data_IF_257223723158
#
_entry.id   IF_257223723158
#
_cell.length_a   1.000
_cell.length_b   1.000
_cell.length_c   1.000
_cell.angle_alpha   90.00
_cell.angle_beta   90.00
_cell.angle_gamma   90.00
#
_symmetry.space_group_name_H-M   'P 1'
#
loop_
_entity.id
_entity.type
_entity.pdbx_description
1 polymer ?
#
# COMPACT_ATOMS: atom_id res chain seq x y z
N UNK A 1 2.78 -94.27 24.08
CA UNK A 1 1.62 -94.88 24.72
C UNK A 1 0.29 -93.77 24.90
N UNK A 2 -0.58 -94.46 24.29
CA UNK A 2 -2.11 -94.38 24.19
C UNK A 2 -2.59 -92.53 23.60
N UNK A 3 -3.20 -92.64 22.11
CA UNK A 3 -4.22 -92.24 21.83
C UNK A 3 -5.52 -92.06 22.75
N UNK A 4 -6.32 -90.86 22.20
CA UNK A 4 -7.01 -91.00 21.82
C UNK A 4 -7.87 -89.32 21.18
N UNK A 5 -8.87 -90.42 19.87
CA UNK A 5 -9.46 -89.65 18.77
C UNK A 5 -10.86 -88.86 19.67
N UNK A 6 -11.47 -87.74 19.02
CA UNK A 6 -12.79 -87.75 18.50
C UNK A 6 -13.35 -86.20 17.76
N UNK A 7 -13.64 -86.66 16.54
CA UNK A 7 -14.45 -86.06 15.39
C UNK A 7 -15.85 -85.08 16.47
N UNK A 8 -15.94 -84.52 15.96
CA UNK A 8 -16.94 -83.83 15.10
C UNK A 8 -17.78 -82.36 14.95
N UNK A 9 -17.69 -81.83 14.03
CA UNK A 9 -18.72 -81.00 13.46
C UNK A 9 -18.36 -79.65 12.96
N UNK A 10 -19.36 -79.70 11.67
CA UNK A 10 -19.05 -78.79 10.77
C UNK A 10 -20.21 -77.66 11.52
N UNK A 11 -20.14 -76.53 11.53
CA UNK A 11 -21.54 -75.84 11.65
C UNK A 11 -20.70 -74.32 10.69
N UNK A 12 -21.24 -74.44 8.87
CA UNK A 12 -21.41 -72.94 8.45
C UNK A 12 -22.29 -72.11 8.80
N UNK A 13 -21.86 -70.86 9.22
CA UNK A 13 -22.35 -69.93 9.66
C UNK A 13 -22.05 -68.76 8.45
N UNK A 14 -22.71 -68.93 7.42
CA UNK A 14 -23.38 -67.68 6.27
C UNK A 14 -23.16 -66.28 6.47
N UNK A 15 -22.48 -65.47 7.16
CA UNK A 15 -22.68 -63.82 7.55
C UNK A 15 -22.53 -63.47 6.25
N UNK A 16 -23.82 -62.96 5.47
CA UNK A 16 -23.62 -61.43 4.49
C UNK A 16 -23.56 -60.10 5.02
N UNK A 17 -21.87 -60.08 4.57
CA UNK A 17 -21.42 -59.00 4.27
C UNK A 17 -22.15 -57.66 3.65
N UNK A 18 -22.84 -56.93 4.00
CA UNK A 18 -23.71 -55.83 3.02
C UNK A 18 -22.30 -54.75 3.27
N UNK A 19 -21.67 -54.74 2.25
CA UNK A 19 -20.87 -53.12 1.81
C UNK A 19 -21.66 -52.11 1.93
N UNK A 20 -21.86 -51.44 2.91
CA UNK A 20 -21.98 -50.09 3.04
C UNK A 20 -20.87 -49.41 2.03
N UNK A 21 -21.33 -48.99 0.69
CA UNK A 21 -20.59 -48.06 0.01
C UNK A 21 -20.76 -46.59 1.13
N UNK A 22 -19.89 -46.08 1.79
CA UNK A 22 -19.42 -45.18 2.80
C UNK A 22 -19.63 -44.07 1.69
N UNK A 23 -20.24 -43.42 0.89
CA UNK A 23 -19.94 -42.19 0.00
C UNK A 23 -19.12 -40.88 1.20
N UNK A 24 -17.77 -41.10 0.86
CA UNK A 24 -17.42 -39.87 1.57
C UNK A 24 -17.64 -38.32 0.86
N UNK A 25 -18.12 -37.79 1.55
CA UNK A 25 -18.69 -36.45 0.94
C UNK A 25 -17.27 -35.81 0.21
N UNK A 26 -17.33 -35.51 -1.23
CA UNK A 26 -16.35 -34.58 -2.16
C UNK A 26 -16.13 -33.69 -1.32
N UNK A 27 -14.96 -32.86 -0.47
CA UNK A 27 -14.32 -31.86 -0.25
C UNK A 27 -14.21 -31.18 -0.97
N UNK A 28 -14.84 -30.13 -1.81
CA UNK A 28 -15.14 -29.35 -2.30
C UNK A 28 -13.41 -28.62 -2.20
N UNK A 29 -12.48 -28.80 -2.60
CA UNK A 29 -11.16 -28.36 -2.58
C UNK A 29 -11.40 -26.99 -3.25
N UNK A 30 -11.60 -25.81 -2.57
CA UNK A 30 -11.39 -24.77 -2.84
C UNK A 30 -9.90 -24.64 -3.23
N UNK A 31 -9.64 -24.14 -4.18
CA UNK A 31 -8.22 -23.21 -4.87
C UNK A 31 -7.59 -22.87 -4.26
N UNK A 32 -6.33 -24.16 -3.62
CA UNK A 32 -5.12 -23.43 -2.48
C UNK A 32 -4.16 -22.41 -3.38
N UNK A 33 -5.15 -21.02 -3.00
CA UNK A 33 -3.52 -19.62 -3.50
C UNK A 33 -3.86 -19.33 -1.78
N UNK A 34 -2.21 -18.96 -2.05
CA UNK A 34 -2.00 -18.65 -0.88
C UNK A 34 -2.69 -17.98 0.20
N UNK A 35 -2.84 -18.11 1.12
CA UNK A 35 -3.70 -17.80 2.21
C UNK A 35 -3.13 -16.06 2.74
N UNK A 36 -1.63 -15.89 2.45
CA UNK A 36 -1.14 -14.80 2.59
C UNK A 36 -0.63 -13.49 1.13
N UNK A 37 -0.53 -12.39 1.54
CA UNK A 37 -0.60 -11.32 0.65
C UNK A 37 0.40 -10.41 1.11
N UNK A 38 1.82 -10.35 0.20
CA UNK A 38 2.55 -8.81 0.90
C UNK A 38 2.66 -8.45 -0.16
N UNK A 39 2.10 -7.14 0.63
CA UNK A 39 2.41 -6.04 -0.62
C UNK A 39 3.17 -4.86 -0.01
N UNK A 40 3.91 -4.52 -1.21
CA UNK A 40 4.83 -3.54 -1.27
C UNK A 40 4.24 -1.73 -1.96
N UNK A 41 4.11 -1.15 -0.65
CA UNK A 41 2.96 -0.16 -0.46
C UNK A 41 4.14 1.20 -0.62
N UNK A 42 3.81 1.97 -1.36
CA UNK A 42 4.02 3.33 -1.13
C UNK A 42 3.71 3.89 0.00
N UNK A 43 4.43 5.22 0.47
CA UNK A 43 4.67 5.64 2.28
C UNK A 43 3.38 6.36 2.56
N UNK A 44 3.08 7.02 1.73
CA UNK A 44 1.62 7.46 1.42
C UNK A 44 0.38 6.54 2.33
N UNK A 45 0.17 5.72 1.59
CA UNK A 45 -0.83 4.57 2.10
C UNK A 45 -0.48 3.99 3.82
N UNK A 46 0.86 4.24 4.04
CA UNK A 46 0.81 4.02 5.66
C UNK A 46 -0.58 4.39 6.67
N UNK A 47 -1.18 5.19 6.42
CA UNK A 47 -1.98 5.62 7.47
C UNK A 47 -3.80 4.89 7.22
N UNK A 48 -3.73 4.78 6.14
CA UNK A 48 -4.89 3.57 4.98
C UNK A 48 -5.16 2.47 4.93
N UNK A 49 -3.62 2.06 4.47
CA UNK A 49 -3.57 0.42 4.09
C UNK A 49 -3.73 -0.01 5.35
N UNK A 50 -3.52 -0.35 7.03
CA UNK A 50 -3.80 -1.22 7.98
C UNK A 50 -5.16 -1.57 8.24
N UNK A 51 -6.58 -0.46 8.32
CA UNK A 51 -7.92 -0.76 8.36
C UNK A 51 -8.56 -1.40 7.22
N UNK A 52 -7.77 -1.04 5.75
CA UNK A 52 -8.10 -2.05 4.83
C UNK A 52 -8.35 -3.66 4.86
N UNK A 53 -7.13 -3.89 5.07
CA UNK A 53 -5.97 -4.67 5.66
C UNK A 53 -7.10 -5.78 6.00
N UNK A 54 -7.44 -5.16 7.46
CA UNK A 54 -7.73 -5.93 8.30
C UNK A 54 -9.60 -6.68 7.85
N UNK A 55 -10.31 -5.25 7.01
CA UNK A 55 -11.65 -5.27 6.32
C UNK A 55 -11.06 -6.47 5.64
N UNK A 56 -10.17 -6.78 4.46
CA UNK A 56 -10.38 -7.67 3.53
C UNK A 56 -9.87 -8.74 4.00
N UNK A 57 -9.30 -8.87 4.64
CA UNK A 57 -8.76 -10.25 5.75
C UNK A 57 -10.49 -10.88 6.25
N UNK A 58 -11.00 -9.58 7.09
CA UNK A 58 -12.35 -10.39 7.33
C UNK A 58 -13.58 -10.88 6.58
N UNK A 59 -13.43 -10.31 4.87
CA UNK A 59 -14.04 -10.66 4.38
C UNK A 59 -13.98 -11.97 2.64
N UNK A 60 -12.48 -12.26 3.27
CA UNK A 60 -12.14 -13.33 2.03
C UNK A 60 -10.70 -14.15 2.91
N UNK A 61 -10.27 -14.11 4.38
CA UNK A 61 -9.96 -15.25 4.52
C UNK A 61 -8.54 -15.05 4.33
N UNK A 62 -8.28 -14.35 3.90
CA UNK A 62 -6.74 -13.84 3.21
C UNK A 62 -5.76 -12.61 4.11
N UNK A 63 -5.31 -13.50 4.50
CA UNK A 63 -4.35 -12.56 6.12
C UNK A 63 -3.38 -12.03 4.77
N UNK A 64 -3.57 -10.16 5.19
CA UNK A 64 -2.62 -9.15 4.28
C UNK A 64 -1.15 -8.43 4.64
N UNK A 65 -0.05 -8.29 4.86
CA UNK A 65 0.91 -7.35 4.96
C UNK A 65 1.14 -6.53 4.12
N UNK A 66 1.61 -5.16 4.66
CA UNK A 66 2.31 -4.45 3.82
C UNK A 66 3.81 -4.11 4.10
N UNK A 67 4.33 -3.27 3.26
CA UNK A 67 5.66 -2.67 3.60
C UNK A 67 5.93 -1.78 3.14
N UNK A 68 6.03 -0.62 3.83
CA UNK A 68 5.95 0.72 3.31
C UNK A 68 7.57 1.84 2.76
N UNK A 69 7.82 2.35 1.66
CA UNK A 69 8.72 2.88 1.20
C UNK A 69 8.27 3.63 0.30
N UNK A 70 9.60 4.84 -0.07
CA UNK A 70 9.55 5.71 -1.21
C UNK A 70 9.23 4.19 -2.54
N UNK A 71 8.67 4.98 -3.61
CA UNK A 71 7.88 4.23 -4.99
C UNK A 71 9.44 3.49 -5.50
N UNK A 72 10.34 4.12 -5.72
CA UNK A 72 11.70 3.75 -6.12
C UNK A 72 12.33 2.44 -5.70
N UNK A 73 12.15 2.94 -4.40
CA UNK A 73 12.90 1.86 -3.62
C UNK A 73 12.19 0.64 -3.65
N UNK A 74 10.97 0.14 -3.47
CA UNK A 74 10.02 -0.68 -3.63
C UNK A 74 10.08 -1.16 -5.19
N UNK A 75 10.30 -0.59 -6.29
CA UNK A 75 10.25 -0.85 -7.53
C UNK A 75 11.44 -1.45 -7.59
N UNK A 76 12.94 -1.15 -7.35
CA UNK A 76 14.29 -1.47 -7.30
C UNK A 76 14.14 -2.83 -6.43
N UNK A 77 13.44 -3.09 -5.12
CA UNK A 77 13.39 -4.26 -4.32
C UNK A 77 13.03 -5.50 -5.11
N UNK A 78 11.67 -4.99 -6.12
CA UNK A 78 10.74 -5.93 -6.56
C UNK A 78 12.03 -6.83 -8.12
N UNK A 79 12.59 -5.32 -8.86
CA UNK A 79 12.93 -6.14 -9.57
C UNK A 79 14.09 -6.47 -9.52
N UNK A 80 14.91 -6.46 -8.44
CA UNK A 80 15.81 -7.33 -7.83
C UNK A 80 15.49 -8.62 -7.42
N UNK A 81 13.93 -9.15 -6.96
CA UNK A 81 13.56 -10.47 -7.30
C UNK A 81 13.10 -10.34 -5.68
N UNK A 82 12.35 -9.03 -4.80
CA UNK A 82 12.00 -9.04 -3.22
C UNK A 82 10.74 -9.77 -3.32
N UNK A 83 10.17 -10.54 -2.52
CA UNK A 83 9.37 -11.79 -2.35
C UNK A 83 7.70 -11.10 -1.85
N UNK A 84 7.14 -10.08 -3.01
CA UNK A 84 6.22 -8.98 -3.17
C UNK A 84 5.12 -9.98 -4.08
N UNK A 85 3.88 -9.52 -3.93
CA UNK A 85 2.72 -10.06 -4.57
C UNK A 85 1.94 -9.15 -5.22
N UNK A 86 1.53 -8.06 -4.64
CA UNK A 86 1.37 -6.45 -5.54
C UNK A 86 2.16 -5.61 -4.74
N UNK A 87 2.15 -4.58 -5.89
CA UNK A 87 2.75 -3.43 -5.66
C UNK A 87 1.69 -2.14 -5.80
N UNK A 88 1.66 -1.16 -5.00
CA UNK A 88 0.99 -0.41 -5.03
C UNK A 88 1.91 1.40 -4.72
N UNK A 89 1.95 1.53 -5.64
CA UNK A 89 3.05 2.70 -6.02
C UNK A 89 2.17 4.41 -6.21
N UNK A 90 2.41 5.31 -5.73
CA UNK A 90 2.46 6.84 -5.67
C UNK A 90 2.28 7.13 -6.86
N UNK A 91 2.86 6.40 -7.97
CA UNK A 91 2.62 7.04 -9.62
C UNK A 91 2.71 5.75 -10.70
N UNK A 92 2.42 6.12 -11.28
CA UNK A 92 2.44 5.04 -13.24
C UNK A 92 3.99 4.69 -13.35
N UNK A 93 5.31 5.92 -13.16
CA UNK A 93 6.66 5.39 -13.92
C UNK A 93 7.14 4.00 -12.77
N UNK A 94 6.95 4.09 -12.00
CA UNK A 94 7.80 3.07 -11.16
C UNK A 94 7.05 1.69 -11.52
N UNK A 95 5.60 1.36 -11.17
CA UNK A 95 5.42 0.37 -11.60
C UNK A 95 5.83 -0.07 -13.32
N UNK A 96 5.22 0.82 -13.96
CA UNK A 96 6.10 0.74 -15.69
C UNK A 96 7.32 0.09 -15.58
N UNK A 97 8.28 0.95 -14.94
CA UNK A 97 9.59 0.53 -14.68
C UNK A 97 9.76 -0.96 -14.41
N UNK A 98 8.84 -1.95 -13.04
CA UNK A 98 8.98 -3.22 -12.89
C UNK A 98 8.00 -4.01 -14.26
N UNK A 99 7.60 -3.43 -15.05
CA UNK A 99 6.91 -4.32 -16.07
C UNK A 99 7.56 -4.46 -16.96
N UNK A 100 8.58 -3.18 -17.25
CA UNK A 100 9.51 -3.29 -18.21
C UNK A 100 10.29 -4.26 -18.30
N UNK A 101 10.97 -4.67 -16.38
CA UNK A 101 11.80 -5.46 -16.65
C UNK A 101 11.33 -6.67 -16.59
N UNK A 102 9.90 -6.97 -16.83
CA UNK A 102 9.32 -8.49 -16.93
C UNK A 102 9.02 -9.07 -15.58
N UNK A 103 9.01 -7.87 -14.46
CA UNK A 103 8.16 -8.63 -13.28
C UNK A 103 6.77 -8.36 -12.93
N UNK A 104 6.41 -8.12 -13.85
CA UNK A 104 4.37 -7.96 -13.66
C UNK A 104 3.79 -8.59 -14.97
N UNK A 105 2.60 -9.34 -14.17
CA UNK A 105 1.72 -9.64 -14.37
C UNK A 105 1.07 -8.82 -16.06
N UNK A 106 0.63 -7.51 -15.43
CA UNK A 106 0.04 -6.37 -16.14
C UNK A 106 1.01 -5.68 -17.49
N UNK A 107 0.45 -5.63 -18.42
CA UNK A 107 1.23 -4.69 -19.46
C UNK A 107 1.39 -3.09 -19.20
N UNK A 108 0.57 -2.88 -18.92
CA UNK A 108 0.12 -1.08 -18.02
C UNK A 108 0.06 -1.53 -16.44
N UNK A 109 0.75 -0.49 -15.74
CA UNK A 109 -0.08 -0.18 -14.40
C UNK A 109 -1.56 0.38 -14.52
N UNK A 110 -2.40 -0.34 -13.38
CA UNK A 110 -3.43 -0.01 -13.18
C UNK A 110 -3.49 0.75 -12.14
N UNK A 111 -4.27 2.41 -12.98
CA UNK A 111 -4.33 2.98 -11.91
C UNK A 111 -5.27 3.02 -10.77
N UNK A 112 -5.56 3.57 -9.66
CA UNK A 112 -6.20 3.33 -8.51
C UNK A 112 -6.87 3.95 -8.13
N UNK A 113 -5.74 5.31 -7.54
CA UNK A 113 -6.29 6.19 -6.73
C UNK A 113 -5.25 7.54 -7.62
N UNK A 114 -5.93 8.90 -6.94
CA UNK A 114 -5.32 10.19 -7.10
C UNK A 114 -4.53 10.65 -5.48
N UNK A 115 -3.41 11.21 -5.07
CA UNK A 115 -2.50 11.91 -4.24
C UNK A 115 -2.72 13.20 -4.27
N UNK A 116 -3.03 13.80 -2.83
CA UNK A 116 -3.14 15.28 -3.05
C UNK A 116 -1.60 15.59 -2.36
N UNK A 117 -0.92 16.43 -2.55
CA UNK A 117 -0.62 17.73 -1.64
C UNK A 117 -0.79 18.22 -1.16
N UNK A 118 -0.14 18.30 0.04
CA UNK A 118 -0.75 19.24 0.94
C UNK A 118 1.11 20.16 1.66
N UNK A 119 0.74 21.50 1.87
CA UNK A 119 1.13 22.29 3.02
C UNK A 119 1.16 21.60 4.63
N UNK A 120 2.08 21.85 5.44
CA UNK A 120 1.64 21.22 6.60
C UNK A 120 2.97 22.06 7.74
N UNK A 121 2.34 22.23 8.89
CA UNK A 121 3.20 23.06 9.83
C UNK A 121 2.03 22.41 11.48
N UNK A 122 3.18 22.90 12.17
CA UNK A 122 2.50 22.50 13.99
C UNK A 122 1.96 23.64 14.53
N UNK A 123 0.73 23.70 14.92
CA UNK A 123 0.13 24.63 15.75
C UNK A 123 1.03 25.60 16.73
N UNK A 124 2.37 25.40 17.10
CA UNK A 124 3.74 25.24 17.85
C UNK A 124 4.79 25.84 17.08
N UNK A 125 4.74 25.82 15.68
CA UNK A 125 5.89 26.45 14.90
C UNK A 125 6.25 27.23 14.98
N UNK A 126 5.49 28.61 15.27
CA UNK A 126 5.28 30.21 15.34
C UNK A 126 4.77 30.47 13.61
N UNK A 127 4.80 29.86 12.64
CA UNK A 127 4.19 30.28 11.38
C UNK A 127 2.63 30.62 11.46
N UNK A 128 2.21 31.82 11.78
CA UNK A 128 0.74 32.21 11.85
C UNK A 128 -0.11 32.24 10.47
N UNK A 129 0.74 32.60 9.70
CA UNK A 129 0.15 32.43 7.81
C UNK A 129 1.04 31.22 6.87
N UNK A 130 0.23 30.47 7.28
CA UNK A 130 1.03 29.03 6.43
C UNK A 130 0.46 28.87 4.85
N UNK A 131 1.60 29.48 3.85
CA UNK A 131 1.36 29.75 2.55
C UNK A 131 2.60 29.43 1.43
N UNK A 132 2.32 29.08 0.43
CA UNK A 132 3.00 28.89 -0.52
C UNK A 132 4.24 29.99 -0.47
N UNK A 133 3.88 31.28 -0.31
CA UNK A 133 4.43 32.75 -0.41
C UNK A 133 5.60 33.47 0.74
N UNK A 134 5.25 32.31 1.60
CA UNK A 134 5.72 32.36 3.16
C UNK A 134 6.83 31.31 3.13
N UNK A 135 6.75 30.51 1.89
CA UNK A 135 8.58 29.89 2.22
C UNK A 135 9.48 30.22 1.92
N UNK A 136 9.39 31.66 0.94
CA UNK A 136 11.23 32.14 0.88
C UNK A 136 11.39 32.98 1.69
N UNK A 137 10.71 33.51 2.49
CA UNK A 137 11.08 34.61 3.57
C UNK A 137 11.68 33.69 5.24
N UNK A 138 12.25 34.55 6.00
CA UNK A 138 13.00 34.43 6.74
C UNK A 138 12.42 34.02 7.87
N UNK A 139 10.70 34.09 8.11
CA UNK A 139 10.40 33.33 9.35
C UNK A 139 10.32 31.72 8.76
N UNK A 140 10.38 31.35 7.93
CA UNK A 140 10.86 29.68 7.66
C UNK A 140 12.21 29.44 7.30
N UNK A 141 12.73 28.23 8.01
CA UNK A 141 14.02 28.29 8.20
C UNK A 141 14.17 26.73 7.19
N UNK A 142 13.31 25.84 7.58
CA UNK A 142 13.35 24.26 7.55
C UNK A 142 12.38 23.87 6.55
N UNK A 143 11.81 23.07 5.22
CA UNK A 143 10.93 23.03 4.79
C UNK A 143 11.33 21.42 4.03
N UNK A 144 10.57 20.37 4.84
CA UNK A 144 10.40 19.02 4.34
C UNK A 144 9.74 18.60 3.29
N UNK A 145 10.90 17.80 2.53
CA UNK A 145 9.71 17.12 1.21
C UNK A 145 10.23 15.99 1.44
N UNK A 146 10.00 14.90 0.61
CA UNK A 146 10.23 13.83 0.29
C UNK A 146 11.76 13.55 -1.41
N UNK A 147 12.15 12.71 -1.06
CA UNK A 147 13.42 13.08 -2.52
C UNK A 147 12.51 13.02 -3.47
N UNK A 148 12.70 13.79 -4.35
CA UNK A 148 12.07 14.06 -5.64
C UNK A 148 12.66 12.63 -6.64
N UNK A 149 14.01 12.11 -6.12
CA UNK A 149 14.36 10.65 -7.43
C UNK A 149 13.75 9.86 -6.87
N UNK A 150 13.26 9.88 -6.02
CA UNK A 150 12.74 8.41 -5.40
C UNK A 150 11.19 8.46 -5.30
N UNK A 151 10.59 9.67 -4.84
CA UNK A 151 9.22 9.69 -4.11
C UNK A 151 8.77 10.72 -5.42
N UNK A 152 7.20 10.01 -5.72
CA UNK A 152 6.46 10.98 -6.50
C UNK A 152 5.72 12.51 -5.61
N UNK A 153 5.74 12.00 -4.60
CA UNK A 153 5.24 13.77 -3.82
C UNK A 153 6.61 14.34 -3.87
N UNK A 154 7.60 13.99 -3.65
CA UNK A 154 8.66 14.68 -3.72
C UNK A 154 8.43 15.44 -5.14
N UNK A 155 8.53 15.16 -6.16
CA UNK A 155 8.67 15.63 -7.44
C UNK A 155 7.96 16.47 -7.65
N UNK A 156 6.20 16.60 -6.95
CA UNK A 156 4.93 17.30 -7.43
C UNK A 156 5.41 18.70 -6.26
N UNK A 157 6.32 18.41 -4.92
CA UNK A 157 7.00 19.56 -3.98
C UNK A 157 8.01 20.41 -4.81
N UNK A 158 8.92 19.65 -5.35
CA UNK A 158 9.98 20.13 -6.46
C UNK A 158 9.27 21.06 -7.49
N UNK A 159 8.16 20.82 -8.49
CA UNK A 159 7.54 21.47 -9.27
C UNK A 159 5.95 22.44 -8.76
N UNK A 160 6.33 21.94 -7.61
CA UNK A 160 4.98 23.04 -6.97
C UNK A 160 6.33 24.66 -6.95
N UNK A 161 7.09 24.22 -6.27
CA UNK A 161 8.35 25.29 -6.15
C UNK A 161 8.70 25.51 -7.25
N UNK A 162 8.98 25.00 -8.50
CA UNK A 162 9.17 25.75 -9.30
C UNK A 162 8.31 26.49 -10.29
N UNK A 163 7.06 26.03 -10.19
CA UNK A 163 5.87 26.67 -10.96
C UNK A 163 5.67 28.30 -10.11
N UNK A 164 5.38 27.92 -8.41
CA UNK A 164 5.70 29.26 -7.67
C UNK A 164 6.95 30.35 -8.15
N UNK A 165 7.72 29.74 -8.56
CA UNK A 165 9.14 30.69 -8.76
C UNK A 165 10.08 30.63 -7.70
N UNK A 166 9.48 29.47 -6.37
CA UNK A 166 10.62 29.81 -4.99
C UNK A 166 11.40 28.74 -4.77
N UNK A 167 11.85 27.68 -6.09
CA UNK A 167 12.62 26.97 -5.85
C UNK A 167 14.36 27.23 -5.15
N UNK A 168 14.63 28.33 -6.05
CA UNK A 168 16.13 28.68 -5.67
C UNK A 168 16.12 29.19 -4.17
N UNK A 169 15.31 29.57 -3.72
CA UNK A 169 15.03 30.63 -2.35
C UNK A 169 14.92 29.44 -1.42
N UNK A 170 14.26 28.62 -1.53
CA UNK A 170 13.74 27.46 -0.45
C UNK A 170 14.67 26.79 -0.63
N UNK A 171 15.88 25.61 -1.66
CA UNK A 171 16.70 24.90 -1.97
C UNK A 171 17.50 25.09 -0.68
N UNK A 172 17.80 25.92 0.02
CA UNK A 172 18.84 25.99 0.89
C UNK A 172 18.46 25.71 1.97
N UNK A 173 16.79 25.79 2.26
CA UNK A 173 15.89 24.97 3.45
C UNK A 173 15.83 24.20 3.31
N UNK A 174 15.83 23.24 2.30
CA UNK A 174 15.05 21.67 2.28
C UNK A 174 15.78 20.62 3.15
N UNK A 175 15.05 20.13 3.39
CA UNK A 175 14.71 18.84 4.39
C UNK A 175 14.79 17.43 3.60
N UNK A 176 15.32 17.05 3.30
CA UNK A 176 15.31 16.08 2.00
C UNK A 176 14.77 14.71 2.88
N UNK A 177 13.81 13.65 2.73
CA UNK A 177 13.41 12.77 3.53
C UNK A 177 13.59 11.48 2.61
N UNK A 178 13.30 10.36 2.86
CA UNK A 178 13.67 9.06 2.02
C UNK A 178 12.48 9.20 1.51
N UNK A 179 10.96 9.51 1.92
CA UNK A 179 9.75 8.94 1.55
C UNK A 179 8.86 10.40 1.78
N UNK A 180 7.39 10.42 1.58
CA UNK A 180 6.62 11.10 1.73
C UNK A 180 6.30 10.85 3.59
N UNK A 181 6.10 9.82 3.89
CA UNK A 181 6.02 9.61 5.46
C UNK A 181 6.93 9.87 6.44
N UNK A 182 8.65 9.54 5.91
CA UNK A 182 9.54 10.54 6.39
C UNK A 182 9.34 12.28 6.86
N UNK A 183 8.88 13.05 5.62
CA UNK A 183 8.40 14.06 5.71
C UNK A 183 7.69 14.58 6.56
N UNK A 184 6.22 13.70 6.74
CA UNK A 184 5.52 13.92 7.60
C UNK A 184 6.04 13.92 8.96
N UNK A 185 6.97 13.07 9.37
CA UNK A 185 7.49 12.66 10.50
C UNK A 185 8.58 13.78 10.83
N UNK A 186 9.56 14.67 10.00
CA UNK A 186 9.97 15.79 10.13
C UNK A 186 9.58 16.60 10.69
N UNK A 187 8.11 17.23 9.97
CA UNK A 187 7.33 18.46 10.28
C UNK A 187 6.81 18.34 11.77
N UNK A 188 6.45 17.06 12.02
CA UNK A 188 5.51 16.46 13.27
C UNK A 188 6.25 16.52 14.55
N UNK A 189 7.79 15.93 14.14
CA UNK A 189 8.60 16.03 15.17
C UNK A 189 9.31 17.71 15.22
N UNK A 190 9.24 18.72 14.57
CA UNK A 190 9.74 19.58 14.69
C UNK A 190 11.23 19.79 14.00
N UNK A 191 11.91 18.93 13.15
CA UNK A 191 13.17 18.97 12.45
C UNK A 191 12.89 19.59 11.44
N UNK A 192 11.65 19.81 10.53
CA UNK A 192 11.13 21.02 9.89
C UNK A 192 10.19 21.45 10.45
N UNK A 193 9.98 22.85 10.13
CA UNK A 193 9.08 23.79 10.61
C UNK A 193 8.01 23.74 9.40
N UNK A 194 8.23 23.46 8.38
CA UNK A 194 7.41 23.24 7.45
C UNK A 194 7.24 21.77 6.65
N UNK A 195 6.53 21.15 6.31
CA UNK A 195 6.66 20.57 5.21
C UNK A 195 5.30 20.08 3.95
N UNK A 196 5.72 19.23 2.80
CA UNK A 196 5.12 18.84 1.93
C UNK A 196 4.76 17.59 1.94
N UNK A 197 3.46 17.47 2.58
CA UNK A 197 3.14 15.89 3.02
C UNK A 197 2.02 15.73 2.38
N UNK A 198 1.90 13.99 2.19
CA UNK A 198 0.18 13.68 1.59
C UNK A 198 -0.82 14.04 2.51
N UNK A 199 -2.04 14.20 2.10
CA UNK A 199 -3.49 14.59 2.32
C UNK A 199 -3.56 13.39 3.64
N UNK A 200 -3.62 12.32 2.82
CA UNK A 200 -3.59 11.15 4.02
C UNK A 200 -2.48 11.48 5.41
N UNK A 201 -1.47 11.78 5.31
CA UNK A 201 -0.38 11.99 6.49
C UNK A 201 -1.46 12.92 7.35
N UNK A 202 -1.65 14.17 6.48
CA UNK A 202 -2.40 14.98 6.89
C UNK A 202 -3.26 15.03 7.92
N UNK A 203 -4.42 13.97 7.39
CA UNK A 203 -5.50 13.84 7.95
C UNK A 203 -5.84 12.86 9.31
N UNK A 204 -4.78 12.17 9.10
CA UNK A 204 -4.25 11.24 10.53
C UNK A 204 -4.92 12.14 11.70
N UNK A 205 -5.52 11.52 13.21
CA UNK A 205 -5.87 12.20 14.25
C UNK A 205 -4.85 13.08 15.06
N UNK A 206 -3.27 12.34 15.01
CA UNK A 206 -2.13 12.91 15.36
C UNK A 206 -1.71 14.13 14.56
N UNK A 207 -1.85 14.32 13.20
CA UNK A 207 -1.20 15.85 12.60
C UNK A 207 -2.41 16.68 12.56
N UNK A 208 -4.15 16.21 12.71
CA UNK A 208 -4.93 16.93 12.92
C UNK A 208 -5.08 17.94 14.16
N UNK A 209 -4.51 17.06 14.96
CA UNK A 209 -4.43 17.55 16.37
C UNK A 209 -3.12 18.33 16.69
N UNK A 210 -2.36 18.18 15.97
CA UNK A 210 -0.77 18.53 16.76
C UNK A 210 -0.52 20.15 15.21
N UNK A 211 -1.34 20.13 14.61
CA UNK A 211 -0.78 21.49 12.80
C UNK A 211 -2.26 21.18 12.59
N UNK A 212 -2.12 22.08 11.63
CA UNK A 212 -2.89 22.51 10.22
C UNK A 212 -2.20 22.78 8.47
N UNK A 213 -2.60 22.40 7.82
CA UNK A 213 -2.65 22.18 6.71
C UNK A 213 -3.00 23.65 5.49
N UNK A 214 -2.41 23.90 4.46
CA UNK A 214 -3.25 24.29 3.25
C UNK A 214 -3.16 23.39 2.28
N UNK A 215 -4.12 23.01 1.15
CA UNK A 215 -3.84 22.59 -0.03
C UNK A 215 -2.67 23.20 -0.99
N UNK A 216 -1.98 22.11 -1.51
CA UNK A 216 -1.37 22.61 -2.76
C UNK A 216 -2.17 23.01 -3.98
N UNK A 217 -2.47 23.65 -4.84
CA UNK A 217 -3.35 23.71 -6.31
C UNK A 217 -3.22 22.90 -7.08
N UNK A 218 -3.75 22.14 -7.57
CA UNK A 218 -3.62 21.35 -8.52
C UNK A 218 -2.78 21.30 -9.81
N UNK A 219 -2.81 22.56 -10.31
CA UNK A 219 -2.44 23.04 -11.38
C UNK A 219 -0.69 23.31 -11.10
N UNK A 220 0.32 22.91 -10.09
CA UNK A 220 0.92 23.14 -9.47
C UNK A 220 1.60 22.14 -9.42
N UNK A 221 1.27 21.31 -10.14
CA UNK A 221 2.15 19.85 -10.03
C UNK A 221 1.64 18.92 -11.02
N UNK A 222 2.15 18.21 -11.25
CA UNK A 222 1.75 16.96 -12.33
C UNK A 222 0.91 16.24 -11.62
N UNK A 223 -0.02 15.41 -11.65
CA UNK A 223 -1.14 14.87 -11.17
C UNK A 223 -0.67 13.54 -10.48
N UNK A 224 -0.79 13.08 -9.11
CA UNK A 224 -0.17 12.05 -8.71
C UNK A 224 -1.11 10.83 -8.64
N UNK A 225 -0.92 10.32 -9.95
CA UNK A 225 -2.00 8.93 -10.38
C UNK A 225 -1.47 7.84 -9.66
N UNK A 226 -2.04 7.33 -9.37
CA UNK A 226 -1.32 5.95 -8.02
C UNK A 226 -1.65 4.65 -9.29
N UNK A 227 -0.65 4.06 -9.24
CA UNK A 227 -0.65 2.47 -9.86
C UNK A 227 -0.60 1.48 -9.26
N UNK A 228 -0.92 0.27 -9.76
CA UNK A 228 -0.75 -0.97 -9.32
C UNK A 228 -0.56 -1.70 -10.21
N UNK A 229 0.65 -2.82 -9.63
CA UNK A 229 0.79 -4.35 -10.45
C UNK A 229 1.07 -5.21 -9.56
N UNK A 230 0.49 -6.73 -9.98
CA UNK A 230 0.66 -7.69 -10.01
C UNK A 230 2.20 -8.51 -9.78
N UNK A 231 2.88 -9.12 -9.28
CA UNK A 231 4.10 -10.05 -9.54
C UNK A 231 4.22 -10.79 -10.21
N UNK A 232 4.63 -10.74 -10.67
CA UNK A 232 5.01 -12.25 -12.08
C UNK A 232 5.60 -13.19 -11.11
N UNK A 233 4.42 -14.41 -11.37
CA UNK A 233 5.47 -15.48 -10.51
C UNK A 233 5.38 -15.63 -9.29
N UNK A 234 4.46 -15.10 -8.72
CA UNK A 234 4.58 -14.60 -7.06
C UNK A 234 3.17 -16.00 -6.35
N UNK A 235 3.77 -16.09 -5.13
CA UNK A 235 2.49 -17.52 -5.09
C UNK A 235 1.10 -16.86 -4.58
N UNK A 236 1.31 -15.49 -4.54
CA UNK A 236 -0.03 -14.66 -3.86
C UNK A 236 -0.68 -13.85 -4.72
N UNK A 237 -0.59 -13.89 -6.32
CA UNK A 237 -0.54 -13.76 -7.04
C UNK A 237 -2.92 -13.44 -7.58
N UNK A 238 -3.18 -14.54 -6.90
CA UNK A 238 -4.45 -14.81 -6.93
C UNK A 238 -5.24 -13.64 -5.84
N UNK A 239 -4.58 -13.96 -4.81
CA UNK A 239 -4.93 -12.87 -3.39
C UNK A 239 -4.93 -11.52 -3.94
N UNK A 240 -3.68 -10.83 -4.70
CA UNK A 240 -3.43 -9.67 -5.31
C UNK A 240 -4.21 -9.34 -6.18
N UNK A 241 -5.03 -10.24 -6.98
CA UNK A 241 -5.99 -9.85 -8.05
C UNK A 241 -7.21 -9.33 -7.33
N UNK A 242 -7.71 -10.73 -5.99
CA UNK A 242 -8.66 -10.27 -5.33
C UNK A 242 -8.50 -8.76 -4.14
N UNK A 243 -7.38 -8.57 -4.10
CA UNK A 243 -7.22 -7.24 -3.46
C UNK A 243 -7.45 -5.99 -4.18
N UNK A 244 -6.97 -6.26 -5.31
CA UNK A 244 -7.01 -4.95 -6.60
C UNK A 244 -8.45 -5.22 -7.08
N UNK A 245 -9.48 -6.03 -6.90
CA UNK A 245 -10.94 -5.92 -6.92
C UNK A 245 -11.77 -5.17 -6.02
N UNK A 246 -10.51 -5.26 -4.48
CA UNK A 246 -11.43 -5.26 -3.25
C UNK A 246 -11.19 -3.39 -3.52
N UNK A 247 -9.86 -2.97 -3.39
CA UNK A 247 -9.35 -1.76 -3.64
C UNK A 247 -10.29 -1.01 -4.84
N UNK A 248 -10.66 -1.73 -5.68
CA UNK A 248 -11.49 -0.28 -6.90
C UNK A 248 -12.92 -0.24 -6.53
N UNK A 249 -13.57 -1.37 -5.46
CA UNK A 249 -14.94 -1.66 -5.25
C UNK A 249 -15.16 -0.23 -4.62
N UNK A 250 -16.27 0.15 -5.20
CA UNK A 250 -17.14 1.73 -4.64
C UNK A 250 -16.60 2.10 -3.51
N UNK A 251 -17.29 0.84 -2.58
CA UNK A 251 -16.99 1.39 -0.99
C UNK A 251 -15.73 1.78 -0.50
N UNK A 252 -14.68 0.71 -0.73
CA UNK A 252 -13.36 1.01 -0.49
C UNK A 252 -13.04 2.66 -1.16
N UNK A 253 -13.40 2.92 -2.36
CA UNK A 253 -13.12 4.16 -2.91
C UNK A 253 -13.46 5.07 -2.67
N UNK A 254 -15.10 5.24 -1.87
CA UNK A 254 -15.73 6.27 -1.16
C UNK A 254 -14.68 6.10 0.66
N UNK A 255 -14.24 5.28 0.87
CA UNK A 255 -13.26 5.42 2.34
C UNK A 255 -12.17 6.03 1.80
N UNK A 256 -11.41 5.45 0.51
CA UNK A 256 -9.60 5.99 0.44
C UNK A 256 -10.10 7.47 0.39
N UNK A 257 -11.34 7.68 -0.39
CA UNK A 257 -11.75 9.37 -0.60
C UNK A 257 -11.44 10.24 0.87
N UNK A 258 -12.58 9.65 1.49
CA UNK A 258 -12.83 10.11 3.05
C UNK A 258 -11.21 10.48 3.50
N UNK A 259 -10.46 9.33 3.51
CA UNK A 259 -9.27 9.46 3.99
C UNK A 259 -8.09 10.28 3.45
N UNK A 260 -8.67 11.19 2.25
CA UNK A 260 -7.68 12.06 1.42
C UNK A 260 -6.89 11.45 0.22
N UNK A 261 -7.42 10.54 -0.60
CA UNK A 261 -7.45 9.25 -1.94
C UNK A 261 -8.39 9.50 -2.80
N UNK A 262 -8.04 10.84 -3.53
CA UNK A 262 -9.49 11.02 -4.26
C UNK A 262 -9.35 9.78 -5.42
N UNK A 263 -10.43 9.53 -6.42
CA UNK A 263 -11.09 8.60 -7.01
C UNK A 263 -10.17 9.33 -8.58
N UNK A 264 -10.59 7.81 -9.67
CA UNK A 264 -9.51 8.64 -10.89
C UNK A 264 -10.53 8.52 -11.79
N UNK A 265 -12.18 8.65 -11.21
CA UNK A 265 -13.36 8.68 -12.38
C UNK A 265 -13.80 9.89 -11.45
#
# INVERSE_FOLDING_TARGET
MFERRLLCNALLIFSLASAGLAQHPESVRQPEGSRELHIAAAADLQPLLPPLLTRFEQLTGIHATASYQSSATLATQIVNGAPFDLFLAADLSFPQRVIDAGRAEQAKPIPYARGTLVLWTRNDSGIANLSLDSLPTAAIKSVAIANPEHAPYGRAAQATLQHVGTLNAVQPKLVIAENIAQAAQYTDSGNAQVGFISLTSALTPRLTANGHFIRVPDDHYPPILQGAIVIRGSTGAIAAHRFLDFLQAPETQRSLAAEGLQPIH
#
